data_IF_155780799125
#
_entry.id   IF_155780799125
#
_cell.length_a   1.000
_cell.length_b   1.000
_cell.length_c   1.000
_cell.angle_alpha   90.00
_cell.angle_beta   90.00
_cell.angle_gamma   90.00
#
_symmetry.space_group_name_H-M   'P 1'
#
loop_
_entity.id
_entity.type
_entity.pdbx_description
1 polymer ?
#
# COMPACT_ATOMS: atom_id res chain seq x y z
N UNK A 1 1.64 7.20 -8.78
CA UNK A 1 2.59 6.59 -8.60
C UNK A 1 3.25 7.16 -10.28
N UNK A 2 4.23 7.53 -10.70
CA UNK A 2 4.21 8.43 -12.25
C UNK A 2 5.54 8.23 -12.58
N UNK A 3 5.71 7.87 -13.96
CA UNK A 3 7.09 7.29 -14.80
C UNK A 3 7.02 8.30 -16.17
N UNK A 4 8.51 8.48 -16.81
CA UNK A 4 8.36 8.80 -17.95
C UNK A 4 8.55 7.96 -19.02
N UNK A 5 7.46 7.42 -19.57
CA UNK A 5 8.26 6.88 -20.91
C UNK A 5 9.08 6.95 -21.82
N UNK A 6 9.87 5.54 -22.04
CA UNK A 6 11.31 5.75 -22.36
C UNK A 6 10.89 5.30 -24.10
N UNK A 7 11.25 5.94 -25.18
CA UNK A 7 11.43 4.80 -26.15
C UNK A 7 9.69 5.20 -27.31
N UNK A 8 9.81 4.22 -28.19
CA UNK A 8 8.72 4.49 -29.09
C UNK A 8 6.99 4.04 -27.97
N UNK A 9 6.05 5.05 -28.28
CA UNK A 9 4.73 4.77 -27.64
C UNK A 9 3.63 5.29 -28.43
N UNK A 10 3.42 3.69 -28.35
CA UNK A 10 2.24 3.73 -28.96
C UNK A 10 0.64 3.23 -28.07
N UNK A 11 -0.27 4.48 -28.43
CA UNK A 11 -1.20 4.98 -27.14
C UNK A 11 -2.43 3.33 -27.28
N UNK A 12 -2.62 2.91 -28.81
CA UNK A 12 -3.57 2.09 -29.18
C UNK A 12 -3.10 1.06 -28.24
N UNK A 13 -1.51 0.41 -28.77
CA UNK A 13 -1.23 -0.89 -27.76
C UNK A 13 -1.01 -0.77 -26.62
N UNK A 14 -0.78 0.37 -26.11
CA UNK A 14 -0.73 0.71 -24.44
C UNK A 14 -2.34 0.36 -23.93
N UNK A 15 -3.07 0.66 -24.71
CA UNK A 15 -4.86 0.69 -23.89
C UNK A 15 -4.95 -0.56 -23.86
N UNK A 16 -4.76 -1.31 -25.13
CA UNK A 16 -5.05 -2.92 -25.18
C UNK A 16 -4.45 -3.50 -24.32
N UNK A 17 -3.12 -3.90 -23.98
CA UNK A 17 -1.87 -4.17 -23.00
C UNK A 17 -2.60 -3.90 -21.83
N UNK A 18 -3.71 -2.77 -20.98
CA UNK A 18 -4.05 -2.96 -19.88
C UNK A 18 -5.44 -2.89 -19.84
N UNK A 19 -6.34 -3.30 -20.71
CA UNK A 19 -7.66 -3.84 -20.82
C UNK A 19 -7.14 -5.51 -20.97
N UNK A 20 -6.53 -6.07 -21.43
CA UNK A 20 -6.11 -7.40 -21.07
C UNK A 20 -5.96 -7.97 -19.87
N UNK A 21 -4.79 -6.89 -19.08
CA UNK A 21 -4.71 -6.76 -17.37
C UNK A 21 -5.56 -6.90 -17.26
N UNK A 22 -7.02 -5.89 -17.42
CA UNK A 22 -8.22 -5.73 -16.62
C UNK A 22 -9.07 -7.05 -16.56
N UNK A 23 -9.07 -7.53 -18.05
CA UNK A 23 -10.03 -8.76 -18.24
C UNK A 23 -9.46 -9.81 -17.54
N UNK A 24 -7.98 -10.28 -17.24
CA UNK A 24 -7.51 -11.53 -16.41
C UNK A 24 -7.27 -11.08 -15.28
N UNK A 25 -7.17 -10.17 -14.49
CA UNK A 25 -7.37 -9.70 -12.85
C UNK A 25 -8.29 -9.58 -12.65
N UNK A 26 -9.02 -9.99 -11.71
CA UNK A 26 -9.93 -10.10 -10.70
C UNK A 26 -10.40 -8.86 -10.14
N UNK A 27 -9.37 -8.69 -9.38
CA UNK A 27 -9.27 -7.79 -8.62
C UNK A 27 -9.36 -6.31 -9.35
N UNK A 28 -9.24 -5.73 -10.71
CA UNK A 28 -9.76 -4.88 -11.75
C UNK A 28 -10.51 -4.46 -11.49
N UNK A 29 -11.72 -5.93 -11.89
CA UNK A 29 -13.09 -5.70 -11.84
C UNK A 29 -13.88 -5.60 -10.58
N UNK A 30 -13.40 -5.76 -9.57
CA UNK A 30 -14.21 -5.51 -8.09
C UNK A 30 -14.28 -4.50 -7.53
N UNK A 31 -15.38 -4.35 -7.20
CA UNK A 31 -15.70 -3.20 -5.85
C UNK A 31 -16.77 -3.92 -5.02
N UNK A 32 -16.83 -3.14 -4.08
CA UNK A 32 -17.22 -3.01 -2.81
C UNK A 32 -18.85 -2.60 -3.28
N UNK A 33 -19.82 -3.16 -1.86
CA UNK A 33 -21.55 -3.38 -2.10
C UNK A 33 -21.32 -3.10 -0.25
N UNK A 34 -22.03 -2.52 0.15
CA UNK A 34 -22.22 -1.83 1.49
C UNK A 34 -24.10 -1.95 1.81
N UNK A 35 -24.78 -1.74 0.60
CA UNK A 35 -25.99 -1.67 1.72
C UNK A 35 -26.92 -2.20 2.44
N UNK A 36 -26.41 -3.69 2.64
CA UNK A 36 -27.00 -5.24 3.18
C UNK A 36 -25.46 -5.45 4.07
N UNK A 37 -24.66 -5.93 3.59
CA UNK A 37 -23.53 -5.94 4.47
C UNK A 37 -22.11 -6.10 3.08
N UNK A 38 -21.21 -5.70 4.05
CA UNK A 38 -20.32 -5.25 3.16
C UNK A 38 -19.51 -6.86 2.28
N UNK A 39 -19.44 -6.21 0.96
CA UNK A 39 -19.38 -7.54 0.47
C UNK A 39 -18.29 -6.99 -0.70
N UNK A 40 -17.23 -7.51 -1.22
CA UNK A 40 -16.74 -7.69 -2.27
C UNK A 40 -17.45 -7.90 -3.78
N UNK A 41 -17.67 -7.78 -4.78
CA UNK A 41 -18.92 -7.82 -6.02
C UNK A 41 -17.83 -7.82 -7.42
N UNK A 42 -17.44 -8.89 -7.84
CA UNK A 42 -16.80 -9.19 -9.20
C UNK A 42 -17.55 -8.68 -10.32
N UNK A 43 -17.16 -8.35 -11.11
CA UNK A 43 -17.66 -8.12 -12.85
C UNK A 43 -17.38 -8.62 -13.53
N UNK A 44 -18.20 -9.10 -14.35
CA UNK A 44 -17.61 -9.80 -15.58
C UNK A 44 -16.29 -9.57 -16.54
N UNK A 45 -16.79 -8.16 -16.26
CA UNK A 45 -16.28 -7.15 -17.53
C UNK A 45 -16.05 -6.06 -16.94
N UNK A 46 -15.24 -5.04 -17.03
CA UNK A 46 -15.11 -3.77 -16.56
C UNK A 46 -14.00 -3.28 -17.70
N UNK A 47 -14.37 -2.05 -18.43
CA UNK A 47 -13.10 -1.06 -19.17
C UNK A 47 -11.81 -0.85 -18.62
N UNK A 48 -10.80 -0.66 -19.03
CA UNK A 48 -9.52 0.28 -18.34
C UNK A 48 -9.70 1.88 -18.59
N UNK A 49 -9.57 2.44 -17.22
CA UNK A 49 -9.70 3.59 -16.95
C UNK A 49 -8.35 4.33 -17.06
N UNK A 50 -8.73 4.84 -18.75
CA UNK A 50 -7.32 5.28 -19.44
C UNK A 50 -7.47 6.63 -20.07
N UNK A 51 -7.02 7.83 -19.21
CA UNK A 51 -7.32 9.23 -19.68
C UNK A 51 -5.83 9.53 -20.82
N UNK A 52 -6.01 10.34 -21.72
CA UNK A 52 -5.22 10.68 -23.03
C UNK A 52 -4.75 12.01 -22.72
N UNK A 53 -4.08 13.19 -22.21
CA UNK A 53 -3.97 14.78 -22.71
C UNK A 53 -3.04 15.13 -22.78
N UNK A 54 -3.39 16.11 -23.50
CA UNK A 54 -2.36 17.16 -24.15
C UNK A 54 -1.44 18.60 -23.11
N UNK A 55 -0.01 18.25 -23.41
CA UNK A 55 0.21 18.99 -22.46
C UNK A 55 -0.27 20.68 -22.77
N UNK A 56 -0.57 21.03 -23.94
CA UNK A 56 -1.59 21.88 -24.52
C UNK A 56 -2.62 22.34 -23.63
N UNK A 57 -3.36 21.32 -22.83
CA UNK A 57 -4.64 21.60 -22.57
C UNK A 57 -4.69 21.43 -20.52
N UNK A 58 -3.11 21.01 -20.20
CA UNK A 58 -3.27 20.91 -18.77
C UNK A 58 -1.90 20.78 -18.60
N UNK A 59 -0.68 20.96 -17.36
CA UNK A 59 0.30 21.19 -16.93
C UNK A 59 0.04 19.85 -15.80
N UNK A 60 1.40 19.68 -15.98
CA UNK A 60 1.49 18.30 -14.63
C UNK A 60 1.08 18.29 -13.84
N UNK A 61 1.32 19.68 -12.98
CA UNK A 61 0.82 19.98 -11.74
C UNK A 61 -0.62 20.27 -11.35
N UNK A 62 -1.38 20.72 -12.88
CA UNK A 62 -2.62 20.72 -12.71
C UNK A 62 -3.48 19.08 -13.14
N UNK A 63 -2.32 18.30 -13.98
CA UNK A 63 -3.38 16.77 -13.64
C UNK A 63 -3.19 16.10 -12.41
N UNK A 64 -2.30 16.21 -11.85
CA UNK A 64 -2.09 15.80 -10.57
C UNK A 64 -2.87 16.00 -9.28
N UNK A 65 -3.35 17.54 -9.03
CA UNK A 65 -4.06 18.19 -8.37
C UNK A 65 -5.84 17.88 -8.90
N UNK A 66 -6.14 17.38 -10.13
CA UNK A 66 -7.57 17.22 -11.03
C UNK A 66 -7.26 15.41 -10.79
N UNK A 67 -6.94 14.87 -10.80
CA UNK A 67 -6.73 13.41 -10.70
C UNK A 67 -7.00 13.49 -8.70
N UNK A 68 -6.09 13.89 -8.09
CA UNK A 68 -6.12 13.54 -6.69
C UNK A 68 -7.82 14.27 -6.46
N UNK A 69 -8.51 14.94 -6.81
CA UNK A 69 -9.53 15.54 -6.92
C UNK A 69 -11.12 14.58 -6.92
N UNK A 70 -10.40 14.10 -8.30
CA UNK A 70 -11.37 13.37 -8.66
C UNK A 70 -11.58 11.89 -7.66
N UNK A 71 -11.15 11.27 -6.81
CA UNK A 71 -10.80 10.17 -5.89
C UNK A 71 -11.67 9.16 -7.08
N UNK A 72 -11.82 7.85 -5.63
CA UNK A 72 -12.79 6.78 -6.57
C UNK A 72 -14.25 6.63 -5.87
N UNK A 73 -14.49 5.84 -6.78
CA UNK A 73 -16.44 5.58 -6.53
C UNK A 73 -16.49 3.87 -5.86
N UNK A 74 -16.15 3.54 -4.77
CA UNK A 74 -15.67 2.55 -4.06
C UNK A 74 -16.99 1.31 -4.54
N UNK A 75 -18.36 1.88 -5.36
CA UNK A 75 -19.63 1.14 -5.71
C UNK A 75 -19.24 0.85 -6.99
N UNK A 76 -17.85 0.91 -7.61
CA UNK A 76 -18.00 0.98 -9.26
C UNK A 76 -16.63 0.32 -9.10
N UNK A 77 -16.40 -0.93 -10.63
CA UNK A 77 -15.14 -1.63 -10.46
C UNK A 77 -13.83 -0.41 -11.18
N UNK A 78 -12.88 -0.48 -11.25
CA UNK A 78 -11.92 -0.01 -12.42
C UNK A 78 -11.64 1.36 -11.08
N UNK A 79 -11.08 0.40 -9.65
CA UNK A 79 -10.21 1.10 -8.63
C UNK A 79 -8.90 1.40 -9.08
N UNK A 80 -8.18 1.29 -9.98
CA UNK A 80 -7.15 1.66 -11.07
C UNK A 80 -7.49 2.54 -11.80
N UNK A 81 -6.59 3.66 -12.48
CA UNK A 81 -6.69 3.93 -13.27
C UNK A 81 -4.81 4.64 -14.11
N UNK A 82 -5.26 5.16 -15.49
CA UNK A 82 -4.25 5.44 -16.16
C UNK A 82 -4.70 6.89 -16.56
N UNK A 83 -3.56 8.02 -16.52
CA UNK A 83 -3.62 9.30 -17.15
C UNK A 83 -2.26 9.27 -17.89
N UNK A 84 -2.16 9.23 -19.02
CA UNK A 84 -0.92 9.88 -19.93
C UNK A 84 -1.03 11.48 -20.46
N UNK A 85 0.01 12.04 -19.96
CA UNK A 85 0.19 13.41 -20.82
C UNK A 85 1.37 13.00 -21.88
N UNK A 86 0.69 13.46 -22.98
CA UNK A 86 1.05 13.05 -24.20
C UNK A 86 2.61 13.90 -24.23
N UNK A 87 3.72 13.64 -25.29
CA UNK A 87 4.81 13.90 -25.84
C UNK A 87 4.68 15.52 -26.35
N UNK A 88 5.22 16.75 -26.28
CA UNK A 88 5.31 18.03 -26.95
C UNK A 88 5.44 17.51 -27.93
N UNK A 89 4.61 18.30 -28.78
CA UNK A 89 4.90 18.36 -30.44
C UNK A 89 5.87 19.38 -30.73
N UNK A 90 6.98 18.77 -30.79
CA UNK A 90 8.16 19.83 -31.52
C UNK A 90 8.97 18.56 -31.64
N UNK A 91 9.71 18.90 -33.32
CA UNK A 91 10.48 18.21 -34.10
C UNK A 91 12.10 18.19 -33.29
N UNK A 92 13.00 16.97 -33.76
CA UNK A 92 14.09 16.90 -33.55
C UNK A 92 14.97 16.54 -32.43
N UNK A 93 14.74 15.76 -31.94
CA UNK A 93 16.15 15.18 -30.53
C UNK A 93 15.85 15.68 -29.40
N UNK A 94 14.65 16.24 -28.51
CA UNK A 94 14.31 16.78 -27.61
C UNK A 94 12.90 16.87 -27.19
N UNK A 95 11.79 16.21 -27.61
CA UNK A 95 10.81 16.22 -27.20
C UNK A 95 10.54 15.81 -25.63
N UNK A 96 9.82 16.16 -24.74
CA UNK A 96 9.74 15.51 -22.99
C UNK A 96 9.23 14.14 -23.43
N UNK A 97 9.54 13.18 -23.15
CA UNK A 97 8.77 11.50 -22.78
C UNK A 97 7.70 11.73 -22.56
N UNK A 98 6.56 10.87 -22.89
CA UNK A 98 5.00 11.17 -22.48
C UNK A 98 5.35 10.52 -21.14
N UNK A 99 4.51 11.39 -20.00
CA UNK A 99 4.31 11.00 -18.88
C UNK A 99 2.99 10.07 -17.90
N UNK A 100 3.39 8.94 -17.82
CA UNK A 100 2.48 8.05 -16.96
C UNK A 100 2.11 8.64 -15.83
N UNK A 101 0.68 8.73 -15.06
CA UNK A 101 -0.23 8.55 -14.02
C UNK A 101 -0.71 7.15 -13.64
N UNK A 102 -0.20 6.34 -12.43
CA UNK A 102 -1.14 5.26 -12.38
C UNK A 102 -1.40 5.82 -10.84
N UNK A 103 -2.65 5.52 -11.04
CA UNK A 103 -3.58 6.22 -9.43
C UNK A 103 -4.63 4.72 -9.49
N UNK A 104 -4.17 4.18 -8.12
CA UNK A 104 -4.98 3.14 -7.59
C UNK A 104 -5.69 3.51 -6.11
N UNK A 105 -6.81 2.32 -5.59
CA UNK A 105 -6.69 2.79 -4.64
C UNK A 105 -6.97 1.39 -3.38
N UNK A 106 -6.02 2.02 -2.49
CA UNK A 106 -5.45 1.01 -1.26
C UNK A 106 -6.32 0.19 -0.80
N UNK A 107 -7.81 0.26 -1.11
CA UNK A 107 -8.97 -0.99 -0.46
C UNK A 107 -8.91 -1.85 -0.69
N UNK A 108 -8.09 -2.42 -2.49
CA UNK A 108 -8.22 -3.43 -3.38
C UNK A 108 -6.68 -3.53 -3.56
N UNK A 109 -5.78 -2.45 -3.58
CA UNK A 109 -4.69 -2.97 -4.13
C UNK A 109 -3.52 -2.38 -2.78
N UNK A 110 -2.50 -2.86 -2.82
CA UNK A 110 -1.20 -2.79 -2.14
C UNK A 110 -0.46 -2.45 -3.33
N UNK A 111 1.18 -1.82 -2.63
CA UNK A 111 2.08 -1.60 -3.37
C UNK A 111 2.39 -2.64 -4.36
N UNK A 112 3.00 -3.89 -4.10
CA UNK A 112 2.88 -5.24 -4.09
C UNK A 112 2.52 -5.73 -5.33
N UNK A 113 1.04 -5.80 -4.95
CA UNK A 113 0.01 -5.54 -6.16
C UNK A 113 -0.09 -5.07 -7.31
N UNK A 114 0.28 -4.03 -7.21
CA UNK A 114 0.69 -2.58 -8.21
C UNK A 114 2.02 -2.89 -9.15
N UNK A 115 2.84 -3.31 -8.21
CA UNK A 115 4.07 -4.04 -9.33
C UNK A 115 3.88 -5.28 -10.10
N UNK A 116 3.03 -6.02 -9.79
CA UNK A 116 2.72 -6.98 -10.37
C UNK A 116 1.95 -7.27 -11.79
N UNK A 117 0.65 -6.08 -11.55
CA UNK A 117 -0.24 -5.33 -12.51
C UNK A 117 0.83 -4.83 -13.90
N UNK A 118 1.84 -3.64 -12.95
CA UNK A 118 2.33 -3.50 -14.09
C UNK A 118 3.32 -4.55 -14.67
N UNK A 119 4.21 -5.53 -14.24
CA UNK A 119 4.61 -6.57 -14.68
C UNK A 119 3.77 -7.48 -15.63
N UNK A 120 2.33 -7.70 -15.63
CA UNK A 120 1.52 -8.36 -16.33
C UNK A 120 1.69 -7.23 -18.08
N UNK A 121 1.36 -6.01 -16.98
CA UNK A 121 0.82 -4.82 -18.46
C UNK A 121 2.33 -4.59 -19.45
N UNK A 122 3.38 -4.60 -18.63
CA UNK A 122 4.33 -4.55 -19.99
C UNK A 122 4.79 -6.01 -20.61
N UNK A 123 4.55 -6.70 -20.53
CA UNK A 123 4.28 -8.29 -21.19
C UNK A 123 3.65 -8.05 -22.17
N UNK A 124 1.75 -7.53 -21.66
CA UNK A 124 0.98 -7.73 -22.57
C UNK A 124 1.52 -6.27 -23.82
N UNK A 125 1.95 -5.22 -23.44
CA UNK A 125 2.97 -4.52 -24.28
C UNK A 125 3.83 -5.04 -25.30
N UNK A 126 4.50 -5.73 -24.72
CA UNK A 126 5.68 -6.26 -25.57
C UNK A 126 4.96 -6.85 -26.28
N UNK A 127 3.73 -7.86 -26.05
CA UNK A 127 3.39 -9.11 -26.83
C UNK A 127 2.43 -8.19 -27.93
N UNK A 128 2.29 -7.01 -28.45
CA UNK A 128 1.37 -6.26 -29.22
C UNK A 128 -0.05 -6.17 -28.40
N UNK A 129 -0.69 -5.77 -27.39
CA UNK A 129 -1.41 -5.87 -26.66
C UNK A 129 -2.41 -6.58 -26.20
N UNK A 130 -1.99 -7.65 -26.50
CA UNK A 130 -2.46 -8.92 -25.78
C UNK A 130 -1.58 -9.83 -24.35
N UNK A 131 -1.92 -10.00 -23.59
CA UNK A 131 -1.05 -11.12 -21.88
C UNK A 131 -0.83 -12.16 -22.33
N UNK A 132 0.39 -12.72 -22.97
CA UNK A 132 0.23 -13.97 -23.27
C UNK A 132 0.15 -14.97 -22.42
N UNK A 133 -0.07 -16.39 -22.42
CA UNK A 133 -0.55 -17.33 -21.59
C UNK A 133 -2.39 -17.42 -21.41
N UNK A 134 -2.21 -17.82 -20.19
CA UNK A 134 -3.88 -18.29 -19.81
C UNK A 134 -3.69 -19.36 -19.06
N UNK A 135 -2.76 -20.36 -18.45
CA UNK A 135 -2.64 -20.87 -16.85
C UNK A 135 -3.64 -20.55 -16.10
N UNK A 136 -4.42 -20.94 -15.40
CA UNK A 136 -4.95 -20.41 -14.44
C UNK A 136 -4.12 -20.14 -13.22
N UNK A 137 -3.88 -19.07 -12.50
CA UNK A 137 -3.09 -18.51 -11.24
C UNK A 137 -4.73 -18.56 -9.90
N UNK A 138 -4.22 -18.51 -8.60
CA UNK A 138 -4.55 -17.89 -7.88
C UNK A 138 -4.66 -16.46 -8.03
N UNK A 139 -6.34 -16.09 -7.26
CA UNK A 139 -6.63 -14.75 -7.49
C UNK A 139 -7.19 -14.72 -5.77
N UNK A 140 -7.79 -13.57 -6.35
CA UNK A 140 -8.29 -12.54 -5.04
C UNK A 140 -9.72 -13.90 -4.60
N UNK A 141 -10.40 -14.58 -5.49
CA UNK A 141 -11.03 -15.41 -4.73
C UNK A 141 -10.65 -16.69 -3.99
N UNK A 142 -9.72 -17.13 -4.72
CA UNK A 142 -8.76 -17.94 -4.12
C UNK A 142 -8.13 -18.19 -2.72
N UNK A 143 -7.76 -16.56 -2.23
CA UNK A 143 -7.24 -16.07 -1.28
C UNK A 143 -8.28 -16.03 -0.01
N UNK A 144 -10.00 -15.34 -0.88
CA UNK A 144 -11.00 -15.36 -0.02
C UNK A 144 -11.76 -16.64 0.79
N UNK A 145 -11.45 -17.65 -0.36
CA UNK A 145 -12.21 -19.01 -0.23
C UNK A 145 -10.83 -19.40 1.24
N UNK A 146 -9.64 -19.38 0.88
CA UNK A 146 -8.73 -19.66 1.75
C UNK A 146 -8.60 -19.83 3.54
N UNK A 147 -8.77 -17.98 3.18
CA UNK A 147 -9.07 -17.74 4.16
C UNK A 147 -10.40 -17.86 5.30
N UNK A 148 -11.81 -17.62 4.26
CA UNK A 148 -13.05 -18.72 5.50
C UNK A 148 -12.61 -20.06 6.17
N UNK A 149 -11.20 -20.77 5.39
CA UNK A 149 -11.13 -22.33 6.16
C UNK A 149 -10.18 -21.89 6.96
N UNK A 150 -9.58 -20.74 7.48
CA UNK A 150 -8.56 -20.44 8.57
C UNK A 150 -9.39 -20.59 9.82
N UNK A 151 -8.57 -21.17 11.14
CA UNK A 151 -9.00 -20.85 12.47
C UNK A 151 -9.10 -20.04 13.16
N UNK A 152 -9.71 -18.96 13.49
CA UNK A 152 -10.08 -17.56 13.69
C UNK A 152 -9.31 -17.98 15.22
N UNK A 153 -9.65 -18.95 15.92
CA UNK A 153 -9.75 -19.63 17.46
C UNK A 153 -7.90 -18.83 17.72
N UNK A 154 -6.70 -19.78 17.36
CA UNK A 154 -5.91 -19.84 17.56
C UNK A 154 -5.12 -18.58 16.86
N UNK A 155 -5.91 -18.06 16.25
CA UNK A 155 -5.19 -16.10 16.15
C UNK A 155 -6.11 -15.70 17.06
N UNK A 156 -6.92 -15.71 17.43
CA UNK A 156 -7.82 -14.87 18.18
C UNK A 156 -6.51 -14.83 19.67
N UNK A 157 -6.35 -15.72 19.93
CA UNK A 157 -5.41 -16.35 21.25
C UNK A 157 -4.40 -15.74 21.53
N UNK A 158 -3.57 -15.60 20.01
CA UNK A 158 -2.34 -15.08 19.61
C UNK A 158 -2.14 -13.81 19.99
N UNK A 159 -3.34 -12.90 19.32
CA UNK A 159 -3.51 -11.61 19.14
C UNK A 159 -4.06 -10.79 20.52
N UNK A 160 -4.65 -11.68 21.55
CA UNK A 160 -4.98 -11.46 22.68
C UNK A 160 -3.30 -11.20 23.42
N UNK A 161 -2.56 -11.94 23.50
CA UNK A 161 -1.10 -12.11 23.95
C UNK A 161 -0.24 -11.11 23.78
N UNK A 162 -0.39 -10.51 22.01
CA UNK A 162 0.41 -9.92 21.20
C UNK A 162 0.23 -8.10 21.51
N UNK A 163 -0.87 -8.07 21.92
CA UNK A 163 -1.16 -6.59 22.40
C UNK A 163 -0.50 -5.63 23.29
N UNK A 164 -0.18 -4.98 22.55
CA UNK A 164 0.93 -3.68 23.43
C UNK A 164 0.40 -3.25 24.79
N UNK A 165 1.40 -3.66 25.56
CA UNK A 165 1.69 -3.57 26.98
C UNK A 165 1.02 -1.84 27.21
N UNK A 166 -0.16 -1.37 28.08
CA UNK A 166 -0.27 -0.23 28.33
C UNK A 166 0.88 0.99 28.35
N UNK A 167 2.23 0.30 29.12
CA UNK A 167 3.36 1.24 29.09
C UNK A 167 4.13 0.73 28.25
N UNK A 168 3.80 0.52 26.99
CA UNK A 168 4.61 0.20 25.99
C UNK A 168 5.22 1.77 25.40
N UNK A 169 6.51 1.66 24.55
CA UNK A 169 6.91 3.02 24.00
C UNK A 169 6.42 2.79 23.24
N UNK A 170 5.80 4.15 22.12
CA UNK A 170 4.70 3.96 21.21
C UNK A 170 5.34 5.68 20.27
N UNK A 171 5.76 5.84 20.56
CA UNK A 171 6.20 7.48 20.30
C UNK A 171 7.71 7.78 20.13
N UNK A 172 7.35 7.94 18.46
CA UNK A 172 9.19 8.52 18.42
C UNK A 172 9.93 9.17 18.28
N UNK A 173 9.35 10.19 19.67
CA UNK A 173 9.76 11.86 20.17
C UNK A 173 8.93 12.83 20.39
N UNK A 174 9.56 13.87 21.01
CA UNK A 174 8.64 14.88 21.83
C UNK A 174 8.49 15.61 20.05
N UNK A 175 7.12 16.46 20.57
CA UNK A 175 6.35 16.82 19.30
C UNK A 175 7.81 17.87 19.67
N UNK A 176 8.00 18.65 18.06
CA UNK A 176 8.75 19.77 18.30
C UNK A 176 8.01 21.21 18.34
N UNK A 177 8.91 22.39 18.09
CA UNK A 177 8.08 23.59 18.39
C UNK A 177 7.39 23.95 16.95
N UNK A 178 6.37 24.52 17.24
CA UNK A 178 5.26 25.05 15.92
C UNK A 178 6.09 25.81 14.50
N UNK A 179 6.08 24.80 13.87
CA UNK A 179 6.85 25.04 12.18
C UNK A 179 5.96 26.24 11.27
N UNK A 180 4.78 26.60 11.80
CA UNK A 180 3.79 27.07 10.93
C UNK A 180 3.29 26.33 9.61
N UNK A 181 4.15 25.41 9.62
CA UNK A 181 3.75 24.72 8.09
C UNK A 181 2.50 23.65 8.51
N UNK A 182 1.93 23.20 7.64
CA UNK A 182 0.71 22.05 7.59
C UNK A 182 0.74 20.78 6.26
N UNK A 183 0.31 19.77 6.65
CA UNK A 183 0.77 19.01 5.68
C UNK A 183 1.45 17.59 6.13
N UNK A 184 1.63 16.53 5.00
CA UNK A 184 2.88 15.60 5.52
C UNK A 184 3.88 16.37 5.19
N UNK A 185 5.79 15.53 6.05
CA UNK A 185 6.30 16.22 6.02
C UNK A 185 7.01 15.03 5.83
N UNK A 186 8.15 14.80 4.77
CA UNK A 186 9.03 13.69 4.28
C UNK A 186 10.57 14.20 4.83
N UNK A 187 11.33 13.05 5.10
CA UNK A 187 13.04 13.40 5.59
C UNK A 187 13.33 11.98 4.91
N UNK A 188 14.24 12.09 4.23
CA UNK A 188 14.77 10.81 2.96
C UNK A 188 16.36 11.06 3.58
N UNK A 189 16.89 10.15 4.45
CA UNK A 189 18.15 9.39 4.71
C UNK A 189 18.74 8.13 3.85
N UNK A 190 19.59 8.20 3.57
CA UNK A 190 20.42 7.20 2.77
C UNK A 190 21.21 6.52 3.76
N UNK A 191 21.58 4.97 3.77
CA UNK A 191 22.80 4.56 4.19
C UNK A 191 23.70 4.62 3.10
N UNK A 192 24.66 4.62 3.09
CA UNK A 192 25.80 4.44 1.98
C UNK A 192 25.72 2.58 2.00
N UNK A 193 26.26 2.57 0.80
CA UNK A 193 26.36 1.11 0.19
C UNK A 193 27.31 0.01 1.19
N UNK A 194 28.76 0.83 1.32
CA UNK A 194 29.46 -0.52 2.54
C UNK A 194 28.68 0.00 4.19
N UNK A 195 27.66 0.85 4.17
CA UNK A 195 26.79 1.06 5.84
C UNK A 195 25.95 0.00 5.32
N UNK A 196 25.18 -0.28 4.45
CA UNK A 196 24.10 -1.18 4.20
C UNK A 196 24.64 -2.81 4.11
N UNK A 197 25.68 -2.56 3.57
CA UNK A 197 26.16 -3.70 3.35
C UNK A 197 27.13 -4.79 4.72
N UNK A 198 27.27 -3.59 6.03
CA UNK A 198 27.69 -4.36 7.21
C UNK A 198 26.77 -4.53 7.97
N UNK A 199 25.27 -3.34 7.67
CA UNK A 199 24.28 -3.85 8.49
C UNK A 199 23.60 -5.40 7.89
N UNK A 200 23.64 -5.57 7.08
CA UNK A 200 23.02 -7.21 6.59
C UNK A 200 23.77 -7.81 6.22
N UNK A 201 25.43 -8.04 6.16
CA UNK A 201 25.89 -9.01 7.24
C UNK A 201 26.09 -9.10 8.73
N UNK A 202 25.83 -8.49 9.37
CA UNK A 202 25.99 -8.52 10.99
C UNK A 202 24.47 -9.00 10.85
N UNK A 203 23.25 -8.74 10.21
CA UNK A 203 22.08 -9.16 10.91
C UNK A 203 22.31 -11.08 10.17
N UNK A 204 22.65 -11.09 9.07
CA UNK A 204 22.48 -12.29 8.35
C UNK A 204 23.78 -13.48 9.14
N UNK A 205 24.74 -13.13 9.74
CA UNK A 205 25.37 -13.83 10.55
C UNK A 205 24.84 -14.08 11.73
N UNK A 206 23.52 -14.04 12.25
CA UNK A 206 22.72 -14.11 13.49
C UNK A 206 21.42 -14.43 12.90
N UNK A 207 21.36 -15.02 11.62
CA UNK A 207 20.30 -15.45 10.66
C UNK A 207 19.10 -15.06 11.20
N UNK A 208 19.01 -13.47 11.09
CA UNK A 208 18.19 -12.61 10.76
C UNK A 208 17.88 -11.53 9.17
N UNK A 209 16.77 -11.51 8.97
CA UNK A 209 17.25 -10.55 8.11
C UNK A 209 17.46 -8.76 8.40
N UNK A 210 17.40 -8.43 7.01
CA UNK A 210 17.68 -6.90 6.84
C UNK A 210 16.69 -5.98 7.70
N UNK A 211 15.65 -6.64 7.02
CA UNK A 211 14.07 -5.83 7.58
C UNK A 211 14.51 -6.00 9.41
N UNK A 212 14.86 -7.07 9.49
CA UNK A 212 14.29 -7.55 11.29
C UNK A 212 16.17 -6.11 12.00
N UNK A 213 17.05 -5.82 11.15
CA UNK A 213 18.08 -5.29 12.04
C UNK A 213 17.42 -3.64 11.82
N UNK A 214 16.74 -3.00 10.90
CA UNK A 214 16.37 -1.82 10.20
C UNK A 214 14.69 -1.67 11.88
N UNK A 215 14.20 -3.41 11.61
CA UNK A 215 13.03 -2.98 13.38
C UNK A 215 13.61 -2.68 14.78
N UNK A 216 14.85 -3.55 15.13
CA UNK A 216 15.68 -3.33 16.03
C UNK A 216 16.34 -1.87 16.29
N UNK A 217 16.97 -1.42 14.97
CA UNK A 217 17.35 0.10 15.30
C UNK A 217 16.06 0.94 15.43
N UNK A 218 14.70 0.62 14.80
CA UNK A 218 13.64 1.39 14.89
C UNK A 218 13.25 1.54 16.74
N UNK A 219 13.19 -0.13 17.41
CA UNK A 219 13.00 -0.20 18.84
C UNK A 219 13.83 0.61 19.42
N UNK A 220 15.37 0.68 19.06
CA UNK A 220 16.29 1.43 19.96
C UNK A 220 15.57 2.94 19.89
N UNK A 221 15.59 3.72 18.91
CA UNK A 221 15.00 5.00 18.55
C UNK A 221 13.96 5.21 19.41
N UNK A 222 12.83 4.41 19.42
CA UNK A 222 11.42 4.65 20.43
C UNK A 222 12.01 4.59 21.87
N UNK A 223 12.78 3.71 22.09
CA UNK A 223 13.02 3.57 23.32
C UNK A 223 14.12 4.53 23.92
N UNK A 224 15.37 5.19 23.28
CA UNK A 224 15.97 6.48 23.27
C UNK A 224 14.93 7.48 23.74
N UNK A 225 13.90 7.63 22.85
CA UNK A 225 12.76 8.62 22.64
C UNK A 225 11.94 8.62 23.96
N UNK A 226 11.74 7.48 24.55
CA UNK A 226 11.10 7.23 26.12
C UNK A 226 11.73 8.17 27.19
N UNK A 227 12.79 7.69 26.71
CA UNK A 227 13.74 9.01 28.12
C UNK A 227 14.28 7.70 29.56
N UNK A 228 13.80 6.65 29.13
CA UNK A 228 14.26 5.77 30.29
C UNK A 228 15.12 5.20 30.43
N UNK A 229 15.35 4.65 31.77
CA UNK A 229 17.08 3.87 31.83
C UNK A 229 17.13 2.35 32.18
N UNK A 230 15.53 1.64 32.24
CA UNK A 230 15.42 0.16 32.64
C UNK A 230 14.58 -0.35 31.41
N UNK A 231 14.43 -2.04 31.55
CA UNK A 231 13.75 -2.44 30.47
C UNK A 231 12.52 -1.88 30.35
N UNK A 232 12.07 -1.75 28.99
CA UNK A 232 10.85 -0.72 28.34
C UNK A 232 10.18 -1.67 27.41
N UNK A 233 9.39 -2.33 27.59
CA UNK A 233 8.76 -2.45 26.50
C UNK A 233 8.36 -1.37 25.31
N UNK A 234 8.64 -1.75 23.38
CA UNK A 234 8.37 -1.12 22.45
C UNK A 234 7.46 -2.06 21.90
N UNK A 235 6.59 -0.46 21.22
CA UNK A 235 5.87 -1.40 20.25
C UNK A 235 5.35 -0.34 19.22
N UNK A 236 5.71 -0.80 18.02
CA UNK A 236 5.22 -0.86 17.04
C UNK A 236 4.93 -1.05 15.49
N UNK A 237 4.25 -0.38 14.54
CA UNK A 237 3.43 -1.10 13.59
C UNK A 237 5.03 -1.91 12.35
N UNK A 238 4.99 -3.16 12.03
CA UNK A 238 5.40 -3.71 11.06
C UNK A 238 4.42 -4.03 9.82
N UNK A 239 4.90 -4.06 9.00
CA UNK A 239 3.77 -4.40 7.28
C UNK A 239 4.24 -5.92 7.05
N UNK A 240 3.75 -7.11 7.48
CA UNK A 240 3.86 -8.02 6.52
C UNK A 240 3.00 -8.10 5.00
N UNK A 241 3.70 -9.31 4.50
CA UNK A 241 3.31 -8.70 2.43
C UNK A 241 2.15 -9.72 2.47
N UNK A 242 1.52 -10.42 3.53
CA UNK A 242 0.42 -11.52 3.27
C UNK A 242 0.78 -12.63 2.62
N UNK A 243 1.56 -12.21 1.92
CA UNK A 243 1.90 -13.44 0.22
C UNK A 243 3.02 -14.87 0.47
N UNK A 244 3.40 -14.36 1.59
CA UNK A 244 4.15 -15.94 2.42
C UNK A 244 2.82 -17.00 2.72
N UNK A 245 1.87 -16.76 2.69
CA UNK A 245 0.97 -17.72 3.79
C UNK A 245 0.99 -18.88 2.89
N UNK A 246 0.34 -19.70 3.20
CA UNK A 246 -0.02 -21.42 2.74
C UNK A 246 -1.26 -21.60 1.79
N UNK A 247 -0.84 -20.70 0.82
CA UNK A 247 -1.57 -21.08 -0.36
C UNK A 247 -0.47 -20.47 -1.64
N UNK A 248 -0.44 -22.02 -2.01
CA UNK A 248 0.15 -22.27 -3.31
C UNK A 248 0.10 -21.33 -4.33
N UNK A 249 1.46 -20.24 -4.69
CA UNK A 249 0.97 -19.09 -5.85
C UNK A 249 0.60 -17.59 -5.09
N UNK A 250 0.46 -17.78 -3.75
CA UNK A 250 0.57 -16.70 -3.39
C UNK A 250 1.20 -15.26 -3.29
N UNK A 251 2.12 -15.41 -3.45
CA UNK A 251 3.12 -14.45 -4.05
C UNK A 251 2.87 -13.49 -5.45
N UNK A 252 2.23 -14.59 -6.36
CA UNK A 252 1.79 -13.60 -7.25
C UNK A 252 0.26 -12.77 -8.31
N UNK A 253 -0.22 -12.80 -6.14
CA UNK A 253 -1.85 -12.54 -6.17
C UNK A 253 -1.73 -11.07 -6.48
N UNK A 254 -2.34 -10.27 -7.16
CA UNK A 254 -2.77 -8.89 -7.08
C UNK A 254 -3.87 -8.76 -6.15
N UNK A 255 -3.55 -7.53 -5.38
CA UNK A 255 -4.56 -7.22 -4.16
C UNK A 255 -3.84 -6.89 -2.72
N UNK A 256 -4.77 -6.78 -2.07
CA UNK A 256 -4.49 -5.98 -0.79
C UNK A 256 -4.40 -7.20 0.34
N UNK A 257 -2.92 -7.33 0.55
CA UNK A 257 -2.79 -8.60 0.99
C UNK A 257 -2.03 -8.30 2.21
N UNK A 258 -1.38 -6.98 2.38
CA UNK A 258 -0.41 -6.68 3.28
C UNK A 258 -1.14 -6.57 4.56
N UNK A 259 -0.59 -6.31 5.70
CA UNK A 259 -1.32 -6.13 6.60
C UNK A 259 -0.64 -5.34 8.14
N UNK A 260 -0.95 -4.75 8.32
CA UNK A 260 0.24 -3.39 9.76
C UNK A 260 -0.41 -4.39 10.65
N UNK A 261 0.78 -4.88 10.94
CA UNK A 261 0.53 -5.82 12.14
C UNK A 261 1.15 -5.10 13.43
N UNK A 262 0.87 -5.24 15.36
CA UNK A 262 1.69 -4.44 16.36
C UNK A 262 2.71 -5.45 16.26
N UNK A 263 3.88 -5.40 16.45
CA UNK A 263 5.09 -6.02 17.06
C UNK A 263 5.71 -5.34 18.55
N UNK A 264 5.77 -5.75 19.43
CA UNK A 264 6.31 -5.86 20.50
C UNK A 264 7.15 -5.93 21.23
N UNK A 265 8.61 -5.74 21.48
CA UNK A 265 9.75 -6.26 22.08
C UNK A 265 10.50 -5.72 23.40
N UNK A 266 11.26 -6.07 24.23
CA UNK A 266 11.43 -5.22 25.68
C UNK A 266 13.02 -4.99 25.12
N UNK A 267 13.39 -3.54 25.27
CA UNK A 267 14.81 -3.25 24.92
C UNK A 267 14.90 -2.83 26.29
N UNK A 268 16.18 -3.51 26.55
CA UNK A 268 16.92 -3.94 28.22
C UNK A 268 18.30 -3.57 27.72
N UNK A 269 19.10 -2.03 28.13
CA UNK A 269 19.78 -1.85 28.35
C UNK A 269 21.33 -2.61 28.64
N UNK A 270 20.78 -3.21 29.36
CA UNK A 270 21.51 -4.34 30.22
C UNK A 270 22.17 -5.39 29.11
N UNK A 271 21.34 -5.69 28.63
CA UNK A 271 21.27 -7.08 27.29
C UNK A 271 22.17 -7.19 26.44
N UNK A 272 22.80 -7.90 25.84
CA UNK A 272 23.09 -8.10 24.29
C UNK A 272 22.54 -7.62 23.31
N UNK A 273 22.62 -6.85 22.40
CA UNK A 273 22.36 -6.15 20.99
C UNK A 273 21.61 -7.60 20.16
N UNK A 274 22.52 -8.25 20.17
CA UNK A 274 22.14 -9.65 19.30
C UNK A 274 20.86 -10.26 19.88
N UNK A 275 20.67 -10.59 21.13
CA UNK A 275 19.04 -10.65 21.92
C UNK A 275 18.58 -9.81 21.63
N UNK A 276 18.46 -8.65 21.49
CA UNK A 276 17.13 -7.77 21.02
C UNK A 276 16.87 -8.19 19.46
N UNK A 277 18.02 -8.70 18.51
CA UNK A 277 17.39 -8.77 16.99
C UNK A 277 17.41 -10.43 17.07
N UNK A 278 17.26 -11.41 18.55
CA UNK A 278 16.69 -12.19 17.85
C UNK A 278 14.84 -12.07 18.57
N UNK A 279 14.85 -11.52 19.70
CA UNK A 279 13.44 -11.07 20.20
C UNK A 279 13.07 -10.51 18.81
N UNK A 280 13.29 -9.44 17.71
CA UNK A 280 12.94 -8.91 16.92
C UNK A 280 12.13 -10.17 15.83
N UNK A 281 13.43 -10.93 15.18
CA UNK A 281 13.16 -12.38 14.61
C UNK A 281 12.41 -13.08 14.85
N UNK A 282 12.22 -13.74 15.84
CA UNK A 282 11.46 -14.31 16.55
C UNK A 282 9.86 -13.87 17.01
N UNK A 283 9.88 -12.44 17.33
CA UNK A 283 8.24 -11.55 17.04
C UNK A 283 7.99 -11.75 15.61
N UNK A 284 8.52 -11.35 14.68
CA UNK A 284 8.33 -11.18 13.37
C UNK A 284 7.55 -12.87 12.46
N UNK A 285 8.63 -13.83 12.96
CA UNK A 285 7.80 -15.05 12.71
C UNK A 285 6.74 -15.67 13.25
N UNK A 286 6.80 -15.33 14.35
CA UNK A 286 5.11 -15.39 15.22
C UNK A 286 4.04 -14.69 14.45
N UNK A 287 4.48 -13.11 13.92
CA UNK A 287 3.45 -12.72 13.48
C UNK A 287 2.97 -13.52 12.19
N UNK A 288 4.11 -13.73 11.54
CA UNK A 288 3.98 -14.57 10.37
C UNK A 288 2.86 -15.92 10.12
N UNK A 289 2.53 -16.03 11.24
CA UNK A 289 1.56 -16.99 11.27
C UNK A 289 -0.28 -16.87 11.03
N UNK A 290 -0.05 -15.70 11.50
CA UNK A 290 -1.22 -14.93 11.52
C UNK A 290 -1.55 -14.18 10.99
N UNK A 291 -1.21 -13.24 9.33
CA UNK A 291 -0.88 -11.98 8.87
C UNK A 291 -2.33 -11.27 8.37
N UNK A 292 -2.85 -12.54 8.02
CA UNK A 292 -4.55 -12.73 7.74
C UNK A 292 -5.49 -12.04 8.44
N UNK A 293 -5.06 -12.23 10.01
CA UNK A 293 -5.95 -11.59 11.04
C UNK A 293 -6.48 -9.94 11.00
N UNK A 294 -7.59 -9.93 10.73
CA UNK A 294 -8.52 -8.52 10.70
C UNK A 294 -8.15 -7.59 11.70
N UNK A 295 -7.80 -6.25 11.83
CA UNK A 295 -7.44 -5.15 12.36
C UNK A 295 -8.41 -5.35 13.67
N UNK A 296 -9.81 -5.43 13.15
CA UNK A 296 -10.75 -5.35 14.51
C UNK A 296 -10.48 -6.87 15.14
N UNK A 297 -10.44 -7.70 14.90
CA UNK A 297 -9.67 -8.89 15.68
C UNK A 297 -8.49 -8.66 16.73
N UNK A 298 -7.54 -8.19 15.97
CA UNK A 298 -6.53 -7.45 16.65
C UNK A 298 -7.12 -6.34 17.89
N UNK A 299 -7.86 -5.38 16.88
CA UNK A 299 -7.99 -4.13 18.06
C UNK A 299 -9.00 -4.73 19.65
N UNK A 300 -10.07 -5.53 19.09
CA UNK A 300 -10.98 -5.49 20.24
C UNK A 300 -10.46 -6.39 21.36
N UNK A 301 -9.15 -6.83 21.21
CA UNK A 301 -9.10 -7.25 22.46
C UNK A 301 -7.77 -6.19 22.90
N UNK A 302 -7.59 -4.78 22.64
CA UNK A 302 -6.56 -3.78 22.94
C UNK A 302 -7.48 -2.86 23.79
N UNK A 303 -6.62 -2.42 24.93
CA UNK A 303 -7.05 -1.79 26.07
C UNK A 303 -7.31 -0.78 25.07
N UNK A 304 -8.77 0.21 25.13
CA UNK A 304 -9.21 1.37 24.30
C UNK A 304 -8.25 2.58 25.29
N UNK A 305 -7.72 3.33 24.26
CA UNK A 305 -6.87 4.49 25.08
C UNK A 305 -7.74 5.67 25.26
N UNK A 306 -8.10 5.92 26.49
CA UNK A 306 -8.69 6.93 26.79
C UNK A 306 -8.94 7.81 26.21
N UNK A 307 -10.26 8.41 25.75
CA UNK A 307 -10.78 9.28 24.48
C UNK A 307 -10.29 10.53 24.53
N UNK A 308 -8.68 10.33 23.87
CA UNK A 308 -8.16 12.11 23.26
C UNK A 308 -9.20 12.62 23.08
N UNK A 309 -9.91 14.12 23.37
CA UNK A 309 -10.49 15.06 22.77
C UNK A 309 -10.46 14.96 21.38
N UNK A 310 -11.16 15.04 20.41
CA UNK A 310 -10.84 14.65 18.87
C UNK A 310 -11.14 15.93 18.71
N UNK A 311 -9.53 16.57 18.03
CA UNK A 311 -9.86 17.41 17.39
C UNK A 311 -10.76 17.24 15.66
N UNK A 312 -12.00 17.76 16.02
CA UNK A 312 -12.91 17.55 15.54
C UNK A 312 -12.69 18.56 14.32
N UNK A 313 -12.05 17.72 12.84
CA UNK A 313 -11.81 18.96 11.57
C UNK A 313 -13.04 19.51 11.38
N UNK A 314 -13.37 21.16 11.98
CA UNK A 314 -14.22 21.84 11.10
C UNK A 314 -14.96 21.24 10.46
N UNK A 315 -15.83 20.66 9.71
CA UNK A 315 -16.57 20.16 8.54
C UNK A 315 -17.06 22.00 8.22
N UNK A 316 -16.85 22.15 7.19
CA UNK A 316 -16.91 23.37 6.40
C UNK A 316 -18.30 23.56 6.08
N UNK A 317 -19.19 24.14 6.66
CA UNK A 317 -20.67 24.52 7.00
C UNK A 317 -21.25 23.98 5.05
N UNK A 318 -21.92 23.49 4.50
CA UNK A 318 -22.50 23.65 3.42
C UNK A 318 -23.00 24.96 3.20
N UNK A 319 -22.46 25.82 2.04
CA UNK A 319 -23.29 26.92 1.17
C UNK A 319 -24.36 25.95 0.66
N UNK A 320 -24.99 25.92 0.20
CA UNK A 320 -25.74 25.48 -0.64
C UNK A 320 -26.03 26.04 -1.88
N UNK A 321 -25.62 25.64 -2.55
CA UNK A 321 -25.40 26.07 -4.50
C UNK A 321 -26.21 25.00 -5.09
N UNK A 322 -27.02 25.99 -6.23
CA UNK A 322 -28.41 25.24 -6.79
C UNK A 322 -27.60 24.42 -7.68
N UNK A 323 -28.23 23.43 -8.10
CA UNK A 323 -27.34 22.23 -9.24
C UNK A 323 -27.36 22.73 -10.83
N UNK A 324 -26.42 22.24 -10.76
CA UNK A 324 -26.54 22.97 -12.87
C UNK A 324 -27.09 21.53 -13.42
N UNK A 325 -27.35 22.59 -14.87
CA UNK A 325 -28.25 21.34 -15.68
C UNK A 325 -27.47 20.35 -16.18
N UNK A 326 -28.50 19.18 -16.64
CA UNK A 326 -27.93 17.70 -17.01
C UNK A 326 -27.56 17.97 -18.87
N UNK A 327 -26.48 17.47 -18.75
CA UNK A 327 -25.95 17.43 -20.42
C UNK A 327 -25.36 16.19 -20.75
N UNK A 328 -26.20 15.51 -21.98
CA UNK A 328 -26.17 14.80 -22.30
C UNK A 328 -24.58 14.03 -22.64
N UNK A 329 -24.78 12.42 -22.62
CA UNK A 329 -23.25 11.93 -22.70
C UNK A 329 -21.95 12.10 -23.61
N UNK A 330 -20.94 12.59 -23.56
CA UNK A 330 -19.99 12.75 -24.70
C UNK A 330 -18.86 12.07 -24.16
N UNK A 331 -18.21 11.12 -25.30
CA UNK A 331 -17.07 10.53 -25.16
C UNK A 331 -15.65 11.76 -24.64
N UNK A 332 -15.42 11.13 -23.50
CA UNK A 332 -14.30 11.87 -22.79
C UNK A 332 -12.89 12.04 -23.71
N UNK A 333 -12.58 12.56 -24.35
CA UNK A 333 -11.43 13.25 -24.51
C UNK A 333 -11.35 14.22 -23.30
N UNK A 334 -9.87 15.13 -23.07
CA UNK A 334 -9.82 16.03 -22.32
C UNK A 334 -9.10 17.03 -23.34
#
# INVERSE_FOLDING_TARGET
MYWDWSGPFDVARFAAAWQSVVDRECVLRACFDWVAAPRLVLHARAEADIAVCSPAAVTWPQLLRRDRARGFALHRPGLLRLTLLAAEPGGGGGAAPPRVLLTYHPALLDERGVHLLLREFYRAYAAGGVLPGGERRPDLRDHARWLAGQDTTAARQFWARAVPPPRAATRPGRPGGATGQSGPGLLDTRLRAPETFRLRSWAALRGAAESSALHLVWALLLYRAAGVSGPLPVSFGVQLSGRDIALPGAAGIPGLLDSPLPMTVTVDPAAPLAGLLHQVRDALLDLAAYPWASTETIRARAPRPPAQPHHTPRSPTPRSRPPPPLLPPTASAC
#
